data_IF_864936657179
#
_entry.id   IF_864936657179
#
_cell.length_a   1.000
_cell.length_b   1.000
_cell.length_c   1.000
_cell.angle_alpha   90.00
_cell.angle_beta   90.00
_cell.angle_gamma   90.00
#
_symmetry.space_group_name_H-M   'P 1'
#
loop_
_entity.id
_entity.type
_entity.pdbx_description
1 polymer ?
#
# COMPACT_ATOMS: atom_id res chain seq x y z
N UNK A 1 -31.19 15.21 -45.67
CA UNK A 1 -30.52 13.56 -45.26
C UNK A 1 -29.36 14.22 -44.64
N UNK A 2 -29.11 13.80 -43.38
CA UNK A 2 -27.60 13.18 -43.18
C UNK A 2 -26.84 11.94 -43.02
N UNK A 3 -25.80 11.69 -43.82
CA UNK A 3 -26.04 10.24 -43.34
C UNK A 3 -25.22 10.01 -41.88
N UNK A 4 -25.38 9.16 -40.81
CA UNK A 4 -24.50 8.77 -39.71
C UNK A 4 -23.35 7.94 -39.83
N UNK A 5 -22.08 8.50 -39.52
CA UNK A 5 -20.87 7.40 -39.81
C UNK A 5 -20.77 6.66 -37.96
N UNK A 6 -20.80 5.24 -38.82
CA UNK A 6 -20.82 4.73 -37.61
C UNK A 6 -19.49 4.80 -36.20
N UNK A 7 -19.56 3.88 -35.26
CA UNK A 7 -18.64 4.17 -33.64
C UNK A 7 -17.08 3.95 -34.15
N UNK A 8 -15.79 4.16 -33.50
CA UNK A 8 -15.18 3.64 -34.14
C UNK A 8 -15.36 2.10 -33.50
N UNK A 9 -14.73 1.03 -33.80
CA UNK A 9 -14.97 -0.80 -33.66
C UNK A 9 -14.42 -0.73 -31.88
N UNK A 10 -14.98 -1.40 -31.37
CA UNK A 10 -14.38 -2.28 -30.46
C UNK A 10 -13.70 -3.28 -31.16
N UNK A 11 -12.75 -3.35 -30.98
CA UNK A 11 -11.69 -4.10 -31.24
C UNK A 11 -11.37 -5.42 -30.35
N UNK A 12 -11.83 -6.95 -31.17
CA UNK A 12 -11.93 -8.03 -29.32
C UNK A 12 -10.60 -8.72 -28.55
N UNK A 13 -10.86 -8.53 -27.53
CA UNK A 13 -9.40 -9.16 -26.69
C UNK A 13 -8.57 -9.83 -27.53
N UNK A 14 -9.36 -11.24 -28.16
CA UNK A 14 -8.42 -11.56 -28.89
C UNK A 14 -7.50 -10.93 -30.57
N UNK A 15 -8.13 -9.84 -30.62
CA UNK A 15 -7.70 -9.08 -31.71
C UNK A 15 -6.45 -8.57 -31.13
N UNK A 16 -6.79 -7.81 -30.01
CA UNK A 16 -5.41 -7.22 -28.66
C UNK A 16 -4.57 -7.81 -28.74
N UNK A 17 -4.51 -9.52 -28.20
CA UNK A 17 -3.76 -10.28 -27.88
C UNK A 17 -2.50 -10.73 -29.15
N UNK A 18 -3.84 -11.06 -30.28
CA UNK A 18 -3.28 -11.27 -31.61
C UNK A 18 -1.92 -10.34 -31.99
N UNK A 19 -2.41 -8.81 -32.27
CA UNK A 19 -1.46 -7.34 -32.00
C UNK A 19 -0.54 -7.60 -31.19
N UNK A 20 -0.20 -7.53 -30.33
CA UNK A 20 0.22 -7.92 -29.56
C UNK A 20 1.83 -8.74 -29.38
N UNK A 21 1.02 -10.55 -29.53
CA UNK A 21 1.94 -11.41 -29.74
C UNK A 21 2.76 -11.30 -31.51
N UNK A 22 1.80 -10.39 -32.39
CA UNK A 22 2.50 -10.39 -33.55
C UNK A 22 3.64 -9.45 -33.66
N UNK A 23 3.62 -8.25 -32.73
CA UNK A 23 4.37 -7.39 -32.44
C UNK A 23 5.74 -7.63 -31.71
N UNK A 24 5.49 -8.87 -30.57
CA UNK A 24 6.81 -8.88 -30.37
C UNK A 24 7.57 -10.26 -30.84
N UNK A 25 6.74 -10.80 -32.10
CA UNK A 25 7.72 -11.52 -33.02
C UNK A 25 8.47 -10.81 -33.50
N UNK A 26 8.12 -9.64 -34.56
CA UNK A 26 8.91 -8.46 -35.30
C UNK A 26 9.95 -8.16 -34.64
N UNK A 27 10.04 -7.63 -33.52
CA UNK A 27 11.26 -7.38 -32.65
C UNK A 27 12.09 -8.70 -32.49
N UNK A 28 12.06 -9.92 -32.97
CA UNK A 28 12.65 -11.04 -32.75
C UNK A 28 13.76 -11.29 -33.81
N UNK A 29 13.05 -11.31 -35.02
CA UNK A 29 13.56 -11.38 -36.15
C UNK A 29 14.58 -10.44 -36.69
N UNK A 30 14.75 -9.34 -36.27
CA UNK A 30 15.70 -7.97 -36.41
C UNK A 30 17.37 -8.53 -36.10
N UNK A 31 17.67 -9.31 -35.02
CA UNK A 31 19.65 -9.42 -35.19
C UNK A 31 20.13 -10.48 -35.71
N UNK A 32 20.44 -10.68 -36.57
CA UNK A 32 21.25 -11.76 -37.02
C UNK A 32 22.50 -10.42 -37.86
N UNK A 33 23.76 -10.61 -37.09
CA UNK A 33 24.87 -10.81 -37.96
C UNK A 33 25.57 -9.88 -39.09
N UNK A 34 26.02 -8.76 -38.49
CA UNK A 34 27.44 -8.58 -38.70
C UNK A 34 27.85 -8.31 -40.08
N UNK A 35 28.83 -7.59 -40.67
CA UNK A 35 30.39 -6.56 -39.80
C UNK A 35 30.84 -5.62 -40.52
N UNK A 36 31.51 -4.11 -40.11
CA UNK A 36 32.60 -3.36 -41.00
C UNK A 36 32.39 -2.91 -41.84
N UNK A 37 33.04 -1.46 -42.49
CA UNK A 37 34.39 -0.73 -41.13
C UNK A 37 33.77 0.69 -41.51
N UNK A 38 34.98 1.65 -40.66
CA UNK A 38 34.93 2.60 -40.70
C UNK A 38 36.56 3.74 -41.31
N UNK A 39 37.08 4.97 -41.18
CA UNK A 39 36.28 5.80 -40.62
C UNK A 39 36.08 7.47 -41.44
N UNK A 40 35.80 8.74 -40.57
CA UNK A 40 36.04 10.15 -40.92
C UNK A 40 35.22 10.44 -42.38
N UNK A 41 34.99 12.18 -42.14
CA UNK A 41 35.53 12.88 -41.82
C UNK A 41 34.13 13.91 -41.24
N UNK A 42 34.49 14.70 -40.54
CA UNK A 42 33.81 16.14 -40.27
C UNK A 42 33.23 17.41 -41.18
N UNK A 43 33.22 18.92 -41.09
CA UNK A 43 32.49 19.02 -40.55
C UNK A 43 31.06 19.98 -41.26
N UNK A 44 29.75 20.70 -40.37
CA UNK A 44 28.88 21.62 -41.25
C UNK A 44 29.18 22.89 -41.05
N UNK A 45 28.16 24.16 -41.92
CA UNK A 45 27.80 25.18 -40.95
C UNK A 45 26.17 25.47 -41.16
N UNK A 46 25.83 26.21 -40.61
CA UNK A 46 24.52 26.64 -40.69
C UNK A 46 23.79 28.09 -41.00
N UNK A 47 22.90 28.12 -41.22
CA UNK A 47 22.18 29.44 -42.33
C UNK A 47 21.00 29.79 -40.48
N UNK A 48 20.60 31.68 -40.94
CA UNK A 48 20.10 32.35 -39.78
C UNK A 48 18.54 32.41 -39.69
N UNK A 49 17.92 32.58 -38.76
CA UNK A 49 16.55 33.40 -38.94
C UNK A 49 16.91 35.08 -39.07
N UNK A 50 15.37 35.60 -39.34
CA UNK A 50 15.44 37.06 -39.65
C UNK A 50 13.98 37.65 -39.31
N UNK A 51 13.88 38.68 -38.67
CA UNK A 51 12.77 39.22 -37.88
C UNK A 51 12.31 40.66 -38.61
N UNK A 52 10.74 40.39 -38.66
CA UNK A 52 10.40 42.47 -38.67
C UNK A 52 9.00 42.28 -38.33
N UNK A 53 8.82 43.88 -37.74
CA UNK A 53 7.62 44.39 -36.73
C UNK A 53 6.75 45.20 -37.76
N UNK A 54 5.13 44.80 -37.92
CA UNK A 54 4.81 46.75 -38.14
C UNK A 54 3.68 46.22 -36.99
N UNK A 55 2.83 47.79 -36.91
CA UNK A 55 1.68 48.14 -36.19
C UNK A 55 1.03 49.60 -36.56
N UNK A 56 -0.15 49.35 -36.84
CA UNK A 56 -1.06 49.94 -36.65
C UNK A 56 -2.73 49.51 -36.32
N UNK A 57 -3.77 49.92 -35.30
CA UNK A 57 -4.47 50.99 -35.02
C UNK A 57 -5.70 50.71 -35.59
N UNK A 58 -6.81 50.27 -35.70
CA UNK A 58 -8.38 51.34 -34.71
C UNK A 58 -9.12 50.19 -34.06
N UNK A 59 -10.32 50.21 -33.51
CA UNK A 59 -11.01 51.46 -33.05
C UNK A 59 -12.25 51.93 -33.58
N UNK A 60 -13.59 51.86 -33.41
CA UNK A 60 -14.25 51.45 -32.42
C UNK A 60 -15.79 50.75 -32.70
N UNK A 61 -16.65 50.42 -31.59
CA UNK A 61 -18.40 50.31 -31.56
C UNK A 61 -18.85 49.51 -31.60
N UNK A 62 -20.56 48.81 -31.32
CA UNK A 62 -21.30 49.22 -29.93
C UNK A 62 -22.37 48.25 -30.52
N UNK A 63 -22.38 47.31 -29.73
CA UNK A 63 -23.68 46.95 -28.55
C UNK A 63 -23.48 45.58 -28.14
N UNK A 64 -23.37 45.00 -26.91
CA UNK A 64 -24.97 44.77 -26.12
C UNK A 64 -25.26 43.39 -26.77
N UNK A 65 -26.19 42.33 -26.03
CA UNK A 65 -26.44 42.08 -24.98
C UNK A 65 -25.93 41.06 -24.16
N UNK A 66 -25.64 40.83 -22.83
CA UNK A 66 -25.21 39.99 -22.01
C UNK A 66 -26.69 39.11 -21.91
N UNK A 67 -26.81 37.63 -21.92
CA UNK A 67 -25.96 37.16 -20.19
C UNK A 67 -25.37 35.87 -20.00
N UNK A 68 -25.05 35.80 -18.94
CA UNK A 68 -23.92 34.81 -17.88
C UNK A 68 -25.06 33.13 -17.94
N UNK A 69 -24.38 32.59 -18.89
CA UNK A 69 -24.41 31.36 -18.41
C UNK A 69 -22.41 31.30 -17.92
N UNK A 70 -22.46 30.62 -17.04
CA UNK A 70 -20.92 30.24 -16.73
C UNK A 70 -20.22 29.44 -17.45
N UNK A 71 -18.90 29.89 -18.08
CA UNK A 71 -18.12 29.16 -18.99
C UNK A 71 -17.22 28.52 -17.34
N UNK A 72 -17.57 27.33 -16.97
CA UNK A 72 -17.44 26.01 -15.92
C UNK A 72 -16.11 26.03 -17.10
N UNK A 73 -15.30 26.56 -16.38
CA UNK A 73 -13.79 25.73 -16.50
C UNK A 73 -13.65 25.11 -15.95
N UNK A 74 -13.76 23.82 -17.31
CA UNK A 74 -13.20 22.34 -16.87
C UNK A 74 -12.05 22.18 -16.33
N UNK A 75 -11.53 22.29 -15.04
CA UNK A 75 -10.84 22.03 -14.00
C UNK A 75 -10.07 21.06 -14.52
N UNK A 76 -9.65 20.28 -16.05
CA UNK A 76 -9.02 19.46 -15.61
C UNK A 76 -7.81 19.31 -15.12
N UNK A 77 -7.94 19.70 -13.51
CA UNK A 77 -7.07 19.12 -12.56
C UNK A 77 -6.28 17.03 -13.08
N UNK A 78 -5.11 17.33 -13.58
CA UNK A 78 -5.09 15.84 -14.43
C UNK A 78 -4.65 14.75 -13.46
N UNK A 79 -5.43 13.35 -13.22
CA UNK A 79 -5.57 13.17 -12.09
C UNK A 79 -4.35 12.17 -11.54
N UNK A 80 -3.35 12.73 -11.66
CA UNK A 80 -2.06 12.34 -11.45
C UNK A 80 -2.02 10.82 -10.16
N UNK A 81 -2.08 9.76 -10.61
CA UNK A 81 -2.23 8.58 -9.64
C UNK A 81 -1.41 8.12 -8.94
N UNK A 82 -1.17 7.83 -7.59
CA UNK A 82 -0.36 7.02 -6.60
C UNK A 82 0.14 6.20 -7.29
N UNK A 83 1.53 5.75 -7.11
CA UNK A 83 2.03 4.28 -7.64
C UNK A 83 0.98 3.07 -6.51
N UNK A 84 0.78 3.51 -5.37
CA UNK A 84 -0.38 2.38 -4.64
C UNK A 84 -1.66 2.57 -5.38
N UNK A 85 -2.25 3.52 -5.74
CA UNK A 85 -3.49 3.77 -6.46
C UNK A 85 -3.48 2.71 -7.47
N UNK A 86 -2.38 2.73 -8.70
CA UNK A 86 -2.28 1.94 -9.74
C UNK A 86 -2.26 0.47 -9.65
N UNK A 87 -1.07 0.61 -8.80
CA UNK A 87 -1.08 -1.07 -8.27
C UNK A 87 -2.01 -2.26 -7.94
N UNK A 88 -3.19 -1.05 -6.91
CA UNK A 88 -4.50 -1.83 -6.98
C UNK A 88 -5.04 -1.84 -8.38
N UNK A 89 -5.45 -1.09 -9.08
CA UNK A 89 -5.85 -0.94 -10.53
C UNK A 89 -5.37 -2.39 -11.29
N UNK A 90 -4.23 -2.41 -11.51
CA UNK A 90 -3.17 -3.11 -12.66
C UNK A 90 -4.16 -4.78 -12.38
N UNK A 91 -4.56 -5.39 -11.67
CA UNK A 91 -5.14 -6.91 -11.51
C UNK A 91 -6.52 -6.41 -11.82
N UNK A 92 -7.11 -5.08 -12.23
CA UNK A 92 -8.58 -5.05 -13.19
C UNK A 92 -8.24 -4.83 -14.66
N UNK A 93 -7.29 -4.41 -15.02
CA UNK A 93 -6.37 -4.18 -16.74
C UNK A 93 -7.34 -5.71 -16.87
N UNK A 94 -7.86 -6.04 -17.96
CA UNK A 94 -8.24 -7.53 -19.33
C UNK A 94 -6.79 -7.38 -19.37
N UNK A 95 -6.31 -6.91 -19.61
CA UNK A 95 -4.76 -8.05 -21.06
C UNK A 95 -4.31 -8.64 -19.71
N UNK A 96 -3.65 -7.58 -18.00
CA UNK A 96 -2.87 -8.36 -16.87
C UNK A 96 -3.73 -9.20 -16.51
N UNK A 97 -5.05 -8.96 -16.29
CA UNK A 97 -6.08 -10.68 -16.04
C UNK A 97 -6.14 -11.35 -16.72
N UNK A 98 -5.85 -11.29 -18.12
CA UNK A 98 -6.33 -12.14 -19.12
C UNK A 98 -4.74 -13.32 -19.38
N UNK A 99 -3.72 -12.88 -19.36
CA UNK A 99 -2.16 -13.35 -19.19
C UNK A 99 -2.25 -13.75 -17.89
N UNK A 100 -2.77 -13.53 -16.05
CA UNK A 100 -2.91 -14.24 -15.20
C UNK A 100 -3.40 -15.44 -15.03
N UNK A 101 -4.89 -15.98 -16.10
CA UNK A 101 -5.88 -16.94 -16.02
C UNK A 101 -4.77 -17.95 -17.12
N UNK A 102 -3.95 -16.91 -18.50
CA UNK A 102 -3.33 -18.17 -18.80
C UNK A 102 -2.42 -18.51 -18.61
N UNK A 103 -1.77 -17.78 -17.71
CA UNK A 103 -0.38 -18.62 -16.62
C UNK A 103 -0.97 -19.64 -15.27
N UNK A 104 -2.32 -19.31 -14.60
CA UNK A 104 -2.97 -20.28 -14.13
C UNK A 104 -3.08 -21.14 -14.76
N UNK A 105 -3.36 -21.73 -15.63
CA UNK A 105 -3.94 -22.64 -16.64
C UNK A 105 -2.27 -23.23 -16.93
N UNK A 106 -1.52 -23.15 -17.50
CA UNK A 106 -0.50 -23.18 -18.13
C UNK A 106 0.08 -23.65 -16.65
N UNK A 107 0.85 -23.51 -15.54
CA UNK A 107 1.19 -23.77 -14.67
C UNK A 107 0.04 -25.71 -14.06
N UNK A 108 -1.17 -25.10 -13.92
CA UNK A 108 -2.26 -26.40 -13.70
C UNK A 108 -1.70 -27.97 -14.90
N UNK A 109 -1.19 -27.04 -16.26
CA UNK A 109 -0.64 -28.32 -17.40
C UNK A 109 0.30 -28.78 -17.02
N UNK A 110 1.74 -28.00 -17.01
CA UNK A 110 3.35 -27.76 -17.04
C UNK A 110 3.66 -28.31 -15.44
N UNK A 111 2.82 -28.04 -14.47
CA UNK A 111 3.26 -28.66 -12.89
C UNK A 111 2.53 -29.18 -12.24
N UNK A 112 1.07 -29.28 -12.81
CA UNK A 112 -0.26 -29.87 -12.09
C UNK A 112 -0.48 -29.12 -10.73
N UNK A 113 -0.21 -27.87 -10.58
CA UNK A 113 -0.32 -26.64 -9.90
C UNK A 113 -0.81 -25.25 -10.14
N UNK A 114 -2.19 -24.89 -10.44
CA UNK A 114 -2.35 -23.43 -11.16
C UNK A 114 -1.50 -22.15 -10.21
N UNK A 115 -1.40 -22.70 -8.89
CA UNK A 115 -0.70 -21.28 -8.00
C UNK A 115 0.45 -21.15 -8.11
N UNK A 116 1.22 -21.96 -8.75
CA UNK A 116 2.96 -22.04 -8.57
C UNK A 116 3.43 -20.52 -8.73
N UNK A 117 2.88 -19.96 -9.83
CA UNK A 117 3.92 -18.67 -9.81
C UNK A 117 3.12 -17.45 -9.19
N UNK A 118 2.20 -17.96 -8.44
CA UNK A 118 1.24 -15.89 -8.38
C UNK A 118 2.04 -15.65 -7.23
N UNK A 119 3.01 -16.00 -6.43
CA UNK A 119 3.98 -14.38 -5.92
C UNK A 119 4.57 -13.80 -6.88
N UNK A 120 4.98 -14.57 -7.74
CA UNK A 120 6.02 -14.37 -8.99
C UNK A 120 5.18 -13.33 -9.21
N UNK A 121 3.88 -13.29 -10.01
CA UNK A 121 2.75 -13.02 -10.24
C UNK A 121 2.73 -11.15 -9.81
N UNK A 122 2.83 -11.25 -8.60
CA UNK A 122 2.58 -10.20 -7.53
C UNK A 122 4.18 -9.68 -7.41
N UNK A 123 5.00 -10.12 -7.39
CA UNK A 123 6.47 -9.63 -7.83
C UNK A 123 6.47 -8.98 -9.00
N UNK A 124 6.24 -9.65 -10.40
CA UNK A 124 6.04 -8.49 -11.32
C UNK A 124 4.95 -7.33 -11.81
N UNK A 125 4.22 -7.46 -10.79
CA UNK A 125 2.73 -6.64 -10.79
C UNK A 125 4.17 -5.25 -9.91
N UNK A 126 4.98 -4.81 -9.02
CA UNK A 126 5.89 -4.40 -8.61
C UNK A 126 7.05 -4.36 -9.24
N UNK A 127 7.55 -5.36 -10.12
CA UNK A 127 9.00 -4.62 -10.68
C UNK A 127 8.67 -5.52 -12.65
N UNK A 128 8.06 -5.11 -13.49
CA UNK A 128 8.00 -5.89 -14.84
C UNK A 128 9.10 -6.13 -15.45
N UNK A 129 10.29 -5.65 -14.82
CA UNK A 129 11.84 -6.39 -15.49
C UNK A 129 11.53 -7.45 -14.85
N UNK A 130 11.42 -7.77 -13.80
CA UNK A 130 11.68 -9.49 -13.60
C UNK A 130 10.85 -10.84 -14.04
N UNK A 131 9.92 -10.28 -15.25
CA UNK A 131 9.27 -11.45 -16.07
C UNK A 131 10.38 -11.72 -16.95
N UNK A 132 11.20 -11.26 -17.68
CA UNK A 132 11.98 -11.53 -18.78
C UNK A 132 12.91 -12.99 -17.51
N UNK A 133 13.64 -12.45 -16.87
CA UNK A 133 14.38 -13.01 -15.72
C UNK A 133 13.68 -14.54 -15.48
N UNK A 134 12.42 -14.39 -15.07
CA UNK A 134 11.27 -15.73 -14.67
C UNK A 134 11.13 -16.38 -15.96
N UNK A 135 10.62 -15.74 -16.96
CA UNK A 135 11.04 -16.51 -18.13
C UNK A 135 12.11 -17.16 -18.83
N UNK A 136 13.09 -16.52 -18.53
CA UNK A 136 14.54 -17.30 -18.81
C UNK A 136 14.77 -18.36 -17.78
N UNK A 137 14.34 -18.22 -16.40
CA UNK A 137 14.73 -19.52 -15.10
C UNK A 137 13.53 -20.62 -15.41
N UNK A 138 12.37 -20.45 -16.30
CA UNK A 138 11.51 -21.42 -16.69
C UNK A 138 11.78 -22.23 -17.65
N UNK A 139 12.26 -21.41 -18.46
CA UNK A 139 13.04 -22.08 -19.48
C UNK A 139 14.33 -22.99 -19.98
N UNK A 140 15.06 -22.37 -18.68
CA UNK A 140 16.51 -23.53 -18.67
C UNK A 140 16.30 -24.31 -17.11
N UNK A 141 15.54 -23.70 -16.18
CA UNK A 141 15.71 -24.73 -15.24
C UNK A 141 13.98 -24.71 -14.84
N UNK A 142 12.92 -25.67 -15.51
CA UNK A 142 11.84 -26.35 -15.08
C UNK A 142 11.75 -26.77 -13.86
N UNK A 143 11.80 -27.69 -13.74
CA UNK A 143 12.37 -28.36 -12.30
C UNK A 143 13.01 -28.29 -11.00
N UNK A 144 13.29 -26.47 -11.28
CA UNK A 144 13.50 -26.01 -10.27
C UNK A 144 12.11 -25.08 -9.51
N UNK A 145 11.17 -25.09 -9.78
CA UNK A 145 10.12 -24.53 -9.63
C UNK A 145 9.18 -25.56 -8.59
N UNK A 146 9.13 -26.24 -9.41
CA UNK A 146 8.44 -27.66 -9.28
C UNK A 146 8.20 -28.80 -10.11
N UNK A 147 8.68 -30.04 -9.59
CA UNK A 147 8.23 -31.71 -10.92
C UNK A 147 7.46 -30.84 -11.97
N UNK A 148 7.87 -31.33 -12.84
CA UNK A 148 6.64 -31.17 -14.36
C UNK A 148 6.28 -32.47 -14.00
N UNK A 149 4.43 -32.51 -14.60
CA UNK A 149 3.30 -32.58 -14.44
C UNK A 149 3.63 -34.21 -14.89
N UNK A 150 3.31 -35.29 -14.72
CA UNK A 150 3.15 -36.60 -15.16
C UNK A 150 4.54 -37.50 -14.58
N UNK A 151 4.22 -38.81 -15.44
CA UNK A 151 5.82 -39.50 -15.30
C UNK A 151 6.80 -40.01 -16.56
N UNK A 152 8.53 -40.07 -16.09
CA UNK A 152 9.10 -40.19 -17.17
C UNK A 152 9.70 -41.73 -16.44
N UNK A 153 9.85 -42.63 -16.93
CA UNK A 153 10.22 -43.88 -16.74
C UNK A 153 11.36 -44.50 -17.46
N UNK A 154 12.69 -44.63 -17.62
CA UNK A 154 13.48 -44.44 -18.14
C UNK A 154 13.40 -44.29 -19.65
N UNK A 155 12.86 -43.16 -19.87
CA UNK A 155 12.82 -42.56 -20.92
C UNK A 155 11.34 -42.44 -21.43
N UNK A 156 10.49 -43.35 -20.72
CA UNK A 156 9.03 -43.31 -21.44
C UNK A 156 8.01 -42.47 -21.08
N UNK A 157 7.64 -41.27 -21.53
CA UNK A 157 6.83 -40.33 -20.88
C UNK A 157 5.41 -40.74 -20.66
N UNK A 158 4.08 -40.44 -20.37
CA UNK A 158 3.10 -40.83 -20.15
C UNK A 158 2.74 -39.25 -20.91
N UNK A 159 0.95 -39.59 -21.41
CA UNK A 159 0.53 -38.16 -21.92
C UNK A 159 0.98 -36.93 -21.14
N UNK A 160 0.40 -37.15 -20.03
CA UNK A 160 0.79 -36.02 -18.95
C UNK A 160 2.08 -35.25 -18.82
N UNK A 161 3.15 -36.20 -19.02
CA UNK A 161 4.54 -35.54 -18.93
C UNK A 161 4.95 -34.65 -20.17
N UNK A 162 4.64 -35.64 -21.65
CA UNK A 162 4.48 -34.92 -22.96
C UNK A 162 3.81 -33.30 -23.30
N UNK A 163 2.63 -33.47 -22.60
CA UNK A 163 1.76 -31.77 -22.54
C UNK A 163 2.48 -30.99 -21.70
N UNK A 164 2.96 -31.43 -20.41
CA UNK A 164 3.89 -30.52 -19.96
C UNK A 164 5.10 -29.80 -20.30
N UNK A 165 5.56 -30.99 -21.10
CA UNK A 165 7.16 -30.68 -21.51
C UNK A 165 6.68 -29.91 -23.06
N UNK A 166 5.35 -30.09 -23.82
CA UNK A 166 5.11 -29.07 -25.05
C UNK A 166 4.30 -27.42 -24.64
N UNK A 167 3.79 -27.73 -23.24
CA UNK A 167 3.54 -26.39 -22.82
C UNK A 167 4.54 -25.34 -22.39
N UNK A 168 5.79 -25.88 -22.49
CA UNK A 168 6.64 -25.04 -21.45
C UNK A 168 7.29 -24.29 -22.16
N UNK A 169 7.43 -23.91 -23.17
CA UNK A 169 7.89 -22.58 -24.07
C UNK A 169 6.69 -21.86 -24.15
N UNK A 170 5.31 -22.08 -24.02
CA UNK A 170 4.25 -21.49 -24.34
C UNK A 170 3.65 -20.79 -22.56
N UNK A 171 4.18 -21.44 -21.53
CA UNK A 171 4.34 -20.70 -20.44
C UNK A 171 5.08 -19.90 -20.39
N UNK A 172 6.84 -19.99 -20.96
CA UNK A 172 7.44 -18.89 -20.66
C UNK A 172 7.10 -17.29 -21.72
N UNK A 173 6.53 -17.67 -22.76
CA UNK A 173 5.60 -16.54 -23.54
C UNK A 173 4.63 -16.21 -22.88
N UNK A 174 3.89 -16.56 -22.21
CA UNK A 174 2.86 -16.01 -21.73
C UNK A 174 3.00 -15.14 -19.84
N UNK A 175 4.72 -15.50 -19.39
CA UNK A 175 5.44 -14.58 -18.20
C UNK A 175 6.02 -13.50 -18.67
N UNK A 176 6.35 -13.81 -19.92
CA UNK A 176 7.10 -12.76 -20.88
C UNK A 176 6.17 -11.38 -20.73
N UNK A 177 4.86 -11.72 -21.63
CA UNK A 177 3.46 -10.97 -22.17
C UNK A 177 2.95 -10.78 -21.00
N UNK A 178 2.95 -11.39 -20.01
CA UNK A 178 2.28 -10.91 -18.50
C UNK A 178 3.00 -9.73 -18.14
N UNK A 179 4.41 -9.70 -18.07
CA UNK A 179 4.87 -8.45 -17.23
C UNK A 179 5.54 -7.42 -18.28
N UNK A 180 5.20 -7.38 -19.52
CA UNK A 180 4.73 -6.89 -20.83
C UNK A 180 3.52 -5.98 -20.42
N UNK A 181 2.70 -6.79 -20.63
CA UNK A 181 0.74 -6.25 -20.03
C UNK A 181 0.95 -5.74 -18.79
N UNK A 182 1.72 -5.88 -17.72
CA UNK A 182 1.36 -4.70 -16.30
C UNK A 182 2.24 -3.65 -16.69
N UNK A 183 3.52 -3.85 -17.79
CA UNK A 183 4.49 -3.00 -18.00
C UNK A 183 3.51 -1.64 -18.89
N UNK A 184 2.95 -2.06 -19.44
CA UNK A 184 1.88 -1.17 -20.57
C UNK A 184 0.26 -0.89 -19.66
N UNK A 185 -0.26 -1.59 -18.97
CA UNK A 185 -1.10 -0.84 -17.65
C UNK A 185 -0.46 -0.45 -17.12
N UNK A 186 0.65 0.01 -16.49
CA UNK A 186 1.36 0.98 -15.63
C UNK A 186 1.69 2.17 -16.66
N UNK A 187 2.30 1.90 -17.78
CA UNK A 187 2.13 3.66 -18.58
C UNK A 187 0.97 4.09 -18.88
N UNK A 188 0.07 3.36 -19.44
CA UNK A 188 -1.18 4.00 -19.60
C UNK A 188 -2.03 4.55 -18.02
N UNK A 189 -1.94 3.91 -17.18
CA UNK A 189 -2.11 4.58 -15.70
C UNK A 189 -1.44 6.21 -15.95
N UNK A 190 -0.02 6.08 -15.96
CA UNK A 190 0.75 6.43 -16.10
C UNK A 190 0.36 8.21 -16.95
N UNK A 191 0.58 7.85 -18.18
CA UNK A 191 0.08 8.84 -19.10
C UNK A 191 -1.25 9.44 -19.51
N UNK A 192 -2.02 8.75 -19.47
CA UNK A 192 -3.90 8.77 -19.71
C UNK A 192 -4.34 8.13 -18.76
N UNK A 193 -4.36 8.48 -17.53
CA UNK A 193 -5.69 8.36 -16.58
C UNK A 193 -7.03 8.21 -16.36
N UNK A 194 -7.34 9.88 -16.94
CA UNK A 194 -8.73 10.07 -17.05
C UNK A 194 -9.25 9.11 -18.03
N UNK A 195 -9.01 8.22 -19.13
CA UNK A 195 -9.19 7.39 -20.05
C UNK A 195 -9.29 5.97 -19.76
N UNK A 196 -8.39 5.56 -18.80
CA UNK A 196 -8.43 4.24 -18.54
C UNK A 196 -8.72 4.39 -16.99
N UNK A 197 -9.26 5.45 -16.38
CA UNK A 197 -10.52 5.24 -15.31
C UNK A 197 -11.68 5.10 -15.70
N UNK A 198 -11.89 6.05 -16.75
CA UNK A 198 -13.59 5.76 -17.85
C UNK A 198 -14.01 4.95 -17.97
N UNK A 199 -12.64 3.65 -18.51
CA UNK A 199 -12.80 2.79 -19.06
C UNK A 199 -12.84 1.23 -18.00
N UNK A 200 -12.72 1.81 -17.15
CA UNK A 200 -13.12 1.18 -15.65
C UNK A 200 -14.32 1.35 -14.64
N UNK A 201 -14.33 2.64 -15.01
CA UNK A 201 -15.78 3.15 -14.45
C UNK A 201 -16.74 2.42 -15.31
N UNK A 202 -16.79 2.45 -16.76
CA UNK A 202 -18.00 1.46 -17.27
C UNK A 202 -17.70 -0.18 -17.67
N UNK A 203 -16.40 -0.66 -16.99
CA UNK A 203 -16.44 -2.30 -17.13
C UNK A 203 -16.31 -2.68 -15.83
N UNK A 204 -16.66 -1.69 -14.60
CA UNK A 204 -16.78 -2.59 -13.13
C UNK A 204 -17.69 -1.09 -12.41
N UNK A 205 -17.73 -0.48 -13.02
CA UNK A 205 -18.59 0.66 -12.39
C UNK A 205 -17.83 1.87 -11.46
N UNK A 206 -18.67 3.43 -11.53
CA UNK A 206 -17.59 4.18 -11.07
C UNK A 206 -17.41 3.72 -9.29
N UNK A 207 -18.49 3.35 -8.60
CA UNK A 207 -18.61 3.23 -6.81
C UNK A 207 -17.32 2.43 -6.56
N UNK A 208 -17.09 1.10 -8.09
CA UNK A 208 -16.03 0.01 -7.38
C UNK A 208 -14.75 0.92 -7.71
N UNK A 209 -14.42 1.92 -8.14
CA UNK A 209 -13.13 2.37 -9.05
C UNK A 209 -13.16 3.18 -7.72
N UNK A 210 -14.03 4.47 -7.32
CA UNK A 210 -14.05 5.08 -6.10
C UNK A 210 -13.31 3.82 -5.19
N UNK A 211 -13.78 3.42 -4.46
CA UNK A 211 -13.79 2.36 -3.30
C UNK A 211 -12.44 1.96 -3.63
N UNK A 212 -11.69 1.45 -4.84
CA UNK A 212 -10.37 1.18 -4.92
C UNK A 212 -9.38 1.92 -4.80
N UNK A 213 -9.74 3.47 -5.22
CA UNK A 213 -8.38 4.70 -4.86
C UNK A 213 -8.79 4.96 -3.64
N UNK A 214 -9.95 5.13 -2.78
CA UNK A 214 -9.88 5.72 -1.77
C UNK A 214 -9.72 4.32 -0.55
N UNK A 215 -9.33 3.22 -0.79
CA UNK A 215 -8.39 2.38 -0.08
C UNK A 215 -7.04 2.43 -0.24
N UNK A 216 -6.89 3.62 -1.11
CA UNK A 216 -5.05 3.61 -1.43
C UNK A 216 -4.73 4.68 -0.21
N UNK A 217 -5.79 5.71 -0.80
CA UNK A 217 -5.32 7.07 0.26
C UNK A 217 -5.23 6.92 1.42
N UNK A 218 -6.61 5.95 2.02
CA UNK A 218 -6.78 5.93 3.54
C UNK A 218 -5.79 4.73 4.20
N UNK A 219 -4.89 3.97 3.15
CA UNK A 219 -3.77 3.02 3.88
C UNK A 219 -2.53 4.04 4.22
N UNK A 220 -2.17 4.84 2.68
CA UNK A 220 -0.86 5.63 2.98
C UNK A 220 -1.03 6.78 4.27
N UNK A 221 -1.92 7.41 4.31
CA UNK A 221 -2.68 8.36 5.60
C UNK A 221 -2.47 7.33 6.89
N UNK A 222 -3.27 6.46 7.26
CA UNK A 222 -2.98 5.83 7.99
C UNK A 222 -1.66 5.15 8.78
N UNK A 223 -0.80 4.76 7.74
CA UNK A 223 0.51 4.82 8.18
C UNK A 223 1.66 5.66 8.45
N UNK A 224 1.01 7.23 7.87
CA UNK A 224 1.43 8.27 8.12
C UNK A 224 1.16 8.56 9.35
N UNK A 225 0.09 9.17 9.91
CA UNK A 225 -1.00 9.15 10.70
C UNK A 225 -0.43 8.40 12.25
N UNK A 226 -0.16 7.10 11.97
CA UNK A 226 0.16 6.26 13.08
C UNK A 226 1.77 5.95 13.58
N UNK A 227 2.69 6.76 12.54
CA UNK A 227 4.13 7.31 12.39
C UNK A 227 4.19 8.64 13.59
N UNK A 228 3.21 9.21 13.35
CA UNK A 228 2.88 10.71 14.41
C UNK A 228 2.47 10.17 15.40
N UNK A 229 1.82 9.09 15.57
CA UNK A 229 0.93 8.67 17.10
C UNK A 229 2.07 8.15 17.78
N UNK A 230 2.66 7.29 17.16
CA UNK A 230 4.20 6.52 17.62
C UNK A 230 5.30 7.38 18.18
N UNK A 231 5.36 8.60 16.88
CA UNK A 231 6.54 10.15 17.79
C UNK A 231 5.85 10.45 18.75
N UNK A 232 4.84 10.79 18.75
CA UNK A 232 3.75 11.67 19.83
C UNK A 232 3.82 11.09 21.12
N UNK A 233 4.20 9.97 21.34
CA UNK A 233 4.00 9.10 22.67
C UNK A 233 4.76 9.30 23.70
N UNK A 234 4.57 9.37 24.89
CA UNK A 234 5.10 9.91 25.97
C UNK A 234 6.26 8.90 26.44
N UNK A 235 5.58 7.71 26.55
CA UNK A 235 6.90 6.26 26.38
C UNK A 235 7.93 6.07 25.08
N UNK A 236 7.52 6.52 23.95
CA UNK A 236 8.70 6.58 23.03
C UNK A 236 9.56 7.58 23.45
N UNK A 237 9.07 8.71 23.69
CA UNK A 237 9.98 10.67 23.99
C UNK A 237 10.70 9.90 24.98
N UNK A 238 10.29 9.60 26.04
CA UNK A 238 10.98 8.52 27.62
C UNK A 238 12.03 7.75 27.02
N UNK A 239 12.18 6.76 27.08
CA UNK A 239 12.61 6.13 26.10
C UNK A 239 13.93 6.82 25.51
N UNK A 240 13.58 7.37 24.07
CA UNK A 240 14.70 8.20 23.50
C UNK A 240 15.25 9.23 24.40
N UNK A 241 14.94 9.85 25.61
CA UNK A 241 15.59 10.58 26.72
C UNK A 241 16.49 9.66 27.47
N UNK A 242 15.81 8.47 27.75
CA UNK A 242 16.88 7.61 28.65
C UNK A 242 18.15 6.78 27.47
N UNK A 243 17.73 6.73 26.43
CA UNK A 243 19.30 6.37 25.31
C UNK A 243 20.10 7.10 25.13
N UNK A 244 19.73 8.89 25.22
CA UNK A 244 20.46 9.63 25.42
C UNK A 244 21.47 10.10 26.23
N UNK A 245 20.49 9.90 27.67
CA UNK A 245 21.40 9.61 28.88
C UNK A 245 22.17 8.74 28.93
N UNK A 246 22.10 6.98 28.42
CA UNK A 246 22.80 5.91 28.13
C UNK A 246 24.26 6.08 27.70
N UNK A 247 24.02 6.89 27.11
CA UNK A 247 24.37 7.35 25.49
C UNK A 247 25.71 8.02 25.87
N UNK A 248 25.30 9.26 26.63
CA UNK A 248 26.60 10.35 27.65
C UNK A 248 26.97 9.66 28.67
N UNK A 249 26.33 8.04 29.06
CA UNK A 249 26.85 7.97 30.64
C UNK A 249 28.19 6.54 29.95
N UNK A 250 27.82 5.97 28.93
CA UNK A 250 28.80 5.10 28.22
C UNK A 250 29.75 5.51 27.72
N UNK A 251 29.64 7.17 26.62
CA UNK A 251 30.12 7.23 25.86
C UNK A 251 30.83 9.03 25.53
N UNK A 252 29.99 9.69 27.11
CA UNK A 252 30.45 11.32 26.77
C UNK A 252 29.12 11.68 26.01
N UNK A 253 28.95 10.95 25.31
CA UNK A 253 27.99 12.06 23.75
C UNK A 253 26.77 11.37 23.65
N UNK A 254 25.41 12.14 23.98
CA UNK A 254 24.44 11.76 24.11
C UNK A 254 23.99 11.59 22.72
N UNK A 255 24.05 11.45 21.65
CA UNK A 255 23.42 11.85 20.41
C UNK A 255 24.16 10.56 19.21
N UNK A 256 24.80 9.43 19.58
CA UNK A 256 25.56 8.70 19.02
C UNK A 256 24.66 8.16 18.04
N UNK A 257 23.56 7.23 19.16
CA UNK A 257 22.41 6.56 18.51
C UNK A 257 21.27 7.06 17.99
N UNK A 258 21.62 8.55 17.40
CA UNK A 258 20.58 9.04 16.47
C UNK A 258 19.59 8.61 15.64
N UNK A 259 20.26 8.17 14.43
CA UNK A 259 20.17 7.31 13.24
C UNK A 259 19.63 6.55 13.94
N UNK A 260 20.01 5.61 14.18
CA UNK A 260 19.90 4.28 14.84
C UNK A 260 18.45 4.29 15.63
N UNK A 261 18.12 5.00 15.99
CA UNK A 261 16.65 5.44 17.23
C UNK A 261 15.58 5.45 16.33
N UNK A 262 16.20 6.52 15.13
CA UNK A 262 15.37 7.17 14.62
C UNK A 262 14.60 5.65 13.19
N UNK A 263 15.41 4.68 13.03
CA UNK A 263 15.40 3.81 12.32
C UNK A 263 14.49 2.63 12.81
N UNK A 264 15.09 2.08 14.44
CA UNK A 264 14.18 1.80 14.83
C UNK A 264 12.95 2.17 14.76
N UNK A 265 12.46 3.23 14.86
CA UNK A 265 11.06 3.70 15.04
C UNK A 265 10.57 3.89 13.68
N UNK A 266 11.24 3.08 12.46
CA UNK A 266 10.89 3.05 11.32
C UNK A 266 10.81 1.23 11.03
N UNK A 267 11.32 0.73 11.77
CA UNK A 267 11.50 -1.24 11.73
C UNK A 267 12.04 -1.28 13.21
N UNK A 268 10.88 -2.04 13.60
CA UNK A 268 11.40 -2.21 15.09
C UNK A 268 12.60 -3.60 15.37
N UNK A 269 12.60 -4.23 14.40
CA UNK A 269 13.61 -5.15 14.33
C UNK A 269 14.87 -5.20 13.99
N UNK A 270 15.19 -3.55 13.30
CA UNK A 270 16.42 -3.14 13.64
C UNK A 270 17.39 -2.90 14.98
N UNK A 271 16.37 -3.23 16.12
CA UNK A 271 17.01 -3.03 17.41
C UNK A 271 17.75 -4.23 18.19
N UNK A 272 17.16 -5.49 17.42
CA UNK A 272 18.16 -6.78 17.48
C UNK A 272 19.76 -6.54 16.85
N UNK A 273 19.65 -6.41 16.19
CA UNK A 273 21.43 -5.92 15.10
C UNK A 273 21.65 -4.73 15.73
N UNK A 274 21.19 -3.95 16.66
CA UNK A 274 21.69 -2.91 16.96
C UNK A 274 22.45 -3.57 18.64
N UNK A 275 21.73 -3.62 19.72
CA UNK A 275 22.00 -4.16 20.70
C UNK A 275 22.79 -5.47 20.28
N UNK A 276 22.64 -6.44 19.59
CA UNK A 276 24.04 -7.27 19.12
C UNK A 276 25.57 -6.28 18.84
N UNK A 277 25.47 -5.31 18.27
CA UNK A 277 26.45 -4.42 17.33
C UNK A 277 26.87 -3.70 18.95
N UNK A 278 26.44 -3.71 19.72
CA UNK A 278 26.65 -2.99 21.30
C UNK A 278 26.92 -3.71 21.92
N UNK A 279 26.69 -5.20 21.81
CA UNK A 279 27.20 -5.77 23.01
C UNK A 279 28.52 -6.39 22.74
N UNK A 280 28.92 -6.60 21.32
CA UNK A 280 29.99 -7.17 20.93
C UNK A 280 30.69 -6.58 20.15
N UNK A 281 30.48 -5.22 20.16
CA UNK A 281 31.47 -4.39 19.66
C UNK A 281 31.61 -2.43 19.82
N UNK A 282 31.10 -2.31 21.17
CA UNK A 282 30.72 -0.88 21.67
C UNK A 282 31.53 0.13 21.04
N UNK A 283 32.56 -0.12 21.30
CA UNK A 283 33.83 0.82 20.53
C UNK A 283 33.78 1.11 19.02
N UNK A 284 33.35 0.62 18.22
CA UNK A 284 32.85 0.67 16.71
C UNK A 284 31.93 2.06 16.93
N UNK A 285 30.77 2.24 17.26
CA UNK A 285 30.00 3.42 17.28
C UNK A 285 31.14 4.84 18.58
N UNK A 286 31.33 4.68 19.38
CA UNK A 286 32.39 5.35 19.85
C UNK A 286 33.36 5.15 21.26
N UNK A 287 34.63 5.52 21.10
CA UNK A 287 34.90 5.07 22.38
C UNK A 287 34.70 5.66 23.76
N UNK A 288 34.64 4.41 24.85
CA UNK A 288 34.19 4.47 25.99
C UNK A 288 34.26 6.16 26.98
N UNK A 289 33.60 6.65 27.51
CA UNK A 289 33.72 7.38 28.77
C UNK A 289 35.14 7.33 29.49
N UNK A 290 35.90 7.90 30.00
CA UNK A 290 36.88 8.08 31.03
C UNK A 290 38.04 7.28 30.23
N UNK A 291 39.33 7.34 31.13
CA UNK A 291 40.32 6.64 30.64
C UNK A 291 40.91 4.96 31.13
N UNK A 292 41.19 4.48 30.31
CA UNK A 292 41.70 3.03 30.86
C UNK A 292 43.22 3.15 30.32
N UNK A 293 44.43 2.59 31.10
CA UNK A 293 45.80 2.84 30.75
C UNK A 293 46.26 1.31 31.37
N UNK A 294 47.00 0.86 30.72
CA UNK A 294 47.58 -0.84 30.63
C UNK A 294 46.53 -1.44 31.84
N UNK A 295 45.47 -1.68 31.64
CA UNK A 295 44.28 -2.19 32.24
C UNK A 295 43.67 -1.08 33.68
N UNK A 296 44.49 -0.36 33.91
CA UNK A 296 43.81 0.60 35.26
C UNK A 296 42.95 1.43 34.36
N UNK A 297 41.66 1.56 34.77
CA UNK A 297 40.05 2.02 34.60
C UNK A 297 40.04 3.25 35.92
N UNK A 298 39.64 4.22 35.42
CA UNK A 298 39.55 5.25 35.81
C UNK A 298 38.02 5.42 36.49
N UNK A 299 36.98 5.97 37.49
CA UNK A 299 35.90 5.90 37.79
C UNK A 299 34.48 5.95 36.99
N UNK A 300 34.98 6.85 35.98
CA UNK A 300 34.41 7.44 34.73
C UNK A 300 34.03 6.29 33.81
N UNK A 301 35.09 5.28 33.67
CA UNK A 301 34.92 4.33 32.80
C UNK A 301 34.62 3.51 33.38
N UNK A 302 34.76 2.82 34.72
CA UNK A 302 34.00 2.04 35.31
C UNK A 302 32.64 2.05 35.07
N UNK A 303 31.99 3.25 35.23
CA UNK A 303 30.70 3.71 35.12
C UNK A 303 30.22 3.82 34.05
N UNK A 304 30.86 3.91 32.62
CA UNK A 304 30.76 4.00 31.66
C UNK A 304 30.49 2.19 31.00
N UNK A 305 31.27 1.66 31.62
CA UNK A 305 31.04 0.20 31.17
C UNK A 305 30.18 -0.83 32.18
N UNK A 306 29.87 0.00 32.94
CA UNK A 306 28.87 -0.79 33.97
C UNK A 306 27.30 -0.17 33.16
N UNK A 307 27.37 0.84 32.38
CA UNK A 307 26.36 1.24 31.88
C UNK A 307 25.51 1.24 30.53
N UNK A 308 26.60 -0.20 29.91
CA UNK A 308 26.60 -0.20 28.93
C UNK A 308 25.47 -1.45 28.46
N UNK A 309 24.80 -2.25 29.85
CA UNK A 309 23.95 -3.36 29.34
C UNK A 309 22.18 -2.54 29.82
N UNK A 310 22.41 -1.58 30.54
CA UNK A 310 21.41 -0.70 30.41
C UNK A 310 21.02 0.45 29.39
N UNK A 311 22.20 0.51 28.34
CA UNK A 311 21.80 1.32 27.19
C UNK A 311 21.35 -0.04 26.32
N UNK A 312 21.65 -0.95 26.29
CA UNK A 312 21.05 -1.80 26.15
C UNK A 312 19.65 -2.28 26.06
N UNK A 313 19.15 -2.90 27.50
CA UNK A 313 17.77 -2.76 27.80
C UNK A 313 16.90 -1.68 27.36
N UNK A 314 17.97 -0.22 27.33
CA UNK A 314 16.39 0.92 27.25
C UNK A 314 16.37 0.84 25.55
N UNK A 315 17.06 0.54 24.77
CA UNK A 315 16.87 0.14 23.29
C UNK A 315 16.01 -1.36 23.27
N UNK A 316 16.17 -1.71 23.23
CA UNK A 316 15.11 -3.07 23.36
C UNK A 316 13.79 -2.84 24.64
N UNK A 317 13.68 -1.62 25.28
CA UNK A 317 12.34 -1.74 25.53
C UNK A 317 11.71 -0.52 24.77
N UNK A 318 12.84 -0.25 23.84
CA UNK A 318 11.90 1.32 23.18
C UNK A 318 11.25 0.87 22.19
N UNK A 319 12.51 -0.37 21.22
CA UNK A 319 12.09 -1.26 20.28
C UNK A 319 10.86 -1.95 20.79
N UNK A 320 10.46 -2.46 21.45
CA UNK A 320 9.20 -2.92 22.32
C UNK A 320 8.05 -2.55 21.89
N UNK A 321 8.50 -1.04 22.79
CA UNK A 321 7.18 -0.05 22.93
C UNK A 321 7.04 0.42 21.39
N UNK A 322 7.57 0.25 20.31
CA UNK A 322 7.62 1.00 19.32
C UNK A 322 6.44 0.04 18.48
N UNK A 323 7.18 -1.20 18.71
CA UNK A 323 6.14 -2.21 18.28
C UNK A 323 4.89 -2.78 18.84
N UNK A 324 4.64 -2.78 19.75
CA UNK A 324 3.39 -2.85 20.49
C UNK A 324 2.25 -1.62 20.06
N UNK A 325 3.14 -0.43 19.88
CA UNK A 325 2.41 1.04 19.35
C UNK A 325 1.42 0.76 18.09
N UNK A 326 2.86 0.74 17.16
CA UNK A 326 2.62 0.17 15.89
C UNK A 326 1.32 -0.83 15.44
N UNK A 327 1.37 -2.21 16.38
CA UNK A 327 0.32 -3.32 16.60
C UNK A 327 -0.74 -3.04 16.71
N UNK A 328 -0.77 -2.12 17.92
CA UNK A 328 -2.09 -1.76 18.37
C UNK A 328 -2.90 -0.61 17.19
N UNK A 329 -2.01 0.36 16.80
CA UNK A 329 -2.84 1.19 16.49
C UNK A 329 -3.53 0.36 14.39
N UNK A 330 -2.41 -0.32 14.19
CA UNK A 330 -2.84 -0.92 13.18
C UNK A 330 -4.26 -1.93 13.14
N UNK A 331 -4.41 -2.75 14.35
CA UNK A 331 -5.54 -3.20 14.58
C UNK A 331 -6.55 -2.44 14.75
N UNK A 332 -6.24 -1.28 15.62
CA UNK A 332 -7.42 -0.46 15.70
C UNK A 332 -8.09 0.07 14.98
N UNK A 333 -7.05 0.35 13.44
CA UNK A 333 -7.73 0.73 12.50
C UNK A 333 -8.50 -0.63 11.52
N UNK A 334 -8.09 -1.32 11.45
CA UNK A 334 -8.58 -2.42 10.94
C UNK A 334 -10.42 -3.15 11.64
N UNK A 335 -10.14 -2.63 12.74
CA UNK A 335 -11.55 -2.91 13.39
C UNK A 335 -12.44 -1.68 13.43
N UNK A 336 -12.07 -0.68 12.68
CA UNK A 336 -12.88 0.76 12.25
C UNK A 336 -13.95 0.24 11.04
N UNK A 337 -12.76 -0.07 9.90
CA UNK A 337 -12.53 -0.69 8.31
C UNK A 337 -13.47 -1.85 8.87
N UNK A 338 -13.36 -2.80 9.21
CA UNK A 338 -15.08 -4.05 9.33
C UNK A 338 -16.33 -3.43 9.76
N UNK A 339 -15.97 -2.16 10.97
CA UNK A 339 -17.26 -2.31 11.46
C UNK A 339 -17.97 -1.22 10.22
N UNK A 340 -17.58 -0.35 9.88
CA UNK A 340 -17.90 0.08 8.84
C UNK A 340 -18.42 -0.52 7.64
N UNK A 341 -17.57 -1.70 7.32
CA UNK A 341 -18.67 -2.54 6.34
C UNK A 341 -19.73 -3.46 6.33
N UNK A 342 -19.85 -3.66 7.63
CA UNK A 342 -21.14 -4.54 8.14
C UNK A 342 -21.85 -3.61 8.76
N UNK A 343 -22.79 -2.57 8.20
CA UNK A 343 -24.03 -2.07 8.82
C UNK A 343 -25.41 -2.37 7.66
N UNK A 344 -24.57 -2.62 6.36
CA UNK A 344 -25.57 -2.67 5.32
C UNK A 344 -26.49 -3.37 5.52
N UNK A 345 -26.53 -4.53 5.86
CA UNK A 345 -27.68 -5.89 5.58
C UNK A 345 -29.10 -5.55 6.50
N UNK A 346 -28.86 -4.69 7.50
CA UNK A 346 -29.95 -4.87 8.27
C UNK A 346 -31.00 -3.62 8.26
N UNK A 347 -30.33 -2.25 7.86
CA UNK A 347 -31.77 -1.28 7.82
C UNK A 347 -32.26 -1.37 6.01
N UNK A 348 -32.22 -1.90 5.23
CA UNK A 348 -32.77 -2.48 4.03
C UNK A 348 -34.17 -3.71 4.56
N UNK A 349 -34.30 -4.05 4.98
CA UNK A 349 -35.42 -4.76 5.38
C UNK A 349 -37.06 -4.32 6.01
N UNK A 350 -36.25 -3.33 7.26
CA UNK A 350 -37.84 -2.88 7.78
C UNK A 350 -38.40 -1.61 7.11
N UNK A 351 -37.95 -1.19 5.89
CA UNK A 351 -38.66 -0.12 5.16
C UNK A 351 -39.98 -1.07 3.88
N UNK A 352 -39.77 -2.03 3.85
CA UNK A 352 -40.95 -2.55 2.32
C UNK A 352 -41.72 -3.27 3.32
N UNK A 353 -42.10 -3.13 4.56
CA UNK A 353 -43.00 -3.55 5.13
C UNK A 353 -44.40 -3.61 6.07
N UNK A 354 -44.56 -1.75 5.50
CA UNK A 354 -45.73 -1.10 6.61
C UNK A 354 -46.35 -0.36 5.04
N UNK A 355 -46.96 -0.56 4.42
CA UNK A 355 -47.91 -0.28 3.16
C UNK A 355 -49.50 -1.37 3.09
N UNK A 356 -50.25 -0.51 4.21
CA UNK A 356 -51.65 -1.32 4.14
C UNK A 356 -52.32 -0.91 4.98
N UNK A 357 -53.00 0.52 5.05
CA UNK A 357 -54.19 1.22 5.24
C UNK A 357 -55.08 0.09 5.19
N UNK A 358 -56.63 0.12 5.92
CA UNK A 358 -57.80 0.50 5.43
C UNK A 358 -58.28 1.55 7.18
N UNK A 359 -59.45 2.84 6.43
CA UNK A 359 -59.74 3.39 7.20
C UNK A 359 -61.01 2.99 7.99
N UNK A 360 -61.67 3.07 9.20
CA UNK A 360 -62.93 3.26 9.19
C UNK A 360 -63.28 4.48 10.37
N UNK A 361 -64.06 5.12 10.58
CA UNK A 361 -64.63 5.89 11.56
C UNK A 361 -64.71 5.83 13.16
N UNK A 362 -64.86 7.03 13.39
CA UNK A 362 -65.75 6.90 15.01
C UNK A 362 -65.75 6.43 16.46
N UNK A 363 -65.95 6.90 17.35
CA UNK A 363 -66.31 8.20 18.16
C UNK A 363 -66.13 8.13 19.53
N UNK A 364 -66.22 9.33 20.34
CA UNK A 364 -66.64 9.54 21.78
C UNK A 364 -65.77 8.80 22.62
N UNK A 365 -65.63 8.80 23.93
CA UNK A 365 -65.95 10.47 24.86
C UNK A 365 -65.52 10.10 26.30
N UNK A 366 -65.31 11.62 26.83
CA UNK A 366 -65.10 11.89 28.16
C UNK A 366 -65.04 10.79 29.45
N UNK A 367 -63.68 11.45 30.54
CA UNK A 367 -64.86 11.18 31.93
C UNK A 367 -64.49 10.04 32.92
N UNK A 368 -63.97 9.86 34.11
CA UNK A 368 -64.08 10.57 35.34
C UNK A 368 -63.10 10.26 36.42
N UNK A 369 -63.28 11.13 37.58
CA UNK A 369 -62.63 10.50 39.09
C UNK A 369 -62.69 8.99 39.53
N UNK A 370 -61.36 8.41 40.21
CA UNK A 370 -61.01 9.07 41.37
C UNK A 370 -61.56 8.15 42.84
N UNK A 371 -60.80 7.89 43.77
CA UNK A 371 -60.93 7.51 44.84
C UNK A 371 -60.55 5.83 44.85
N UNK A 372 -60.49 5.34 45.98
CA UNK A 372 -59.30 5.49 47.24
C UNK A 372 -59.35 4.08 48.07
N UNK A 373 -58.34 4.34 49.17
CA UNK A 373 -57.98 3.27 50.09
C UNK A 373 -57.35 1.94 49.78
N UNK A 374 -56.62 1.24 50.73
CA UNK A 374 -56.00 1.21 52.02
C UNK A 374 -54.49 0.89 52.43
N UNK A 375 -54.14 1.52 53.03
CA UNK A 375 -53.43 1.64 54.36
C UNK A 375 -51.98 0.50 54.93
N UNK A 376 -51.13 0.81 54.71
CA UNK A 376 -50.46 1.06 55.57
C UNK A 376 -49.08 0.14 56.83
N UNK A 377 -47.67 0.05 56.89
CA UNK A 377 -46.87 1.19 57.76
C UNK A 377 -45.65 0.96 57.19
N UNK A 378 -45.53 2.53 57.16
CA UNK A 378 -43.86 2.82 57.84
C UNK A 378 -42.36 1.75 57.69
N UNK A 379 -41.07 2.39 57.86
CA UNK A 379 -40.89 3.67 57.51
C UNK A 379 -39.16 3.47 57.51
N UNK A 380 -37.97 4.09 57.14
CA UNK A 380 -37.39 5.92 56.61
C UNK A 380 -37.42 6.19 58.27
N UNK A 381 -36.36 6.80 58.18
CA UNK A 381 -35.24 7.93 57.33
C UNK A 381 -34.14 8.65 58.82
N UNK A 382 -32.88 8.82 58.71
CA UNK A 382 -32.19 8.78 57.19
C UNK A 382 -30.73 9.86 57.61
N UNK A 383 -30.01 10.12 56.94
CA UNK A 383 -28.51 10.86 57.44
C UNK A 383 -27.95 10.80 58.28
N UNK A 384 -26.61 11.25 58.66
CA UNK A 384 -25.69 12.01 57.81
C UNK A 384 -24.06 12.07 58.33
N UNK A 385 -23.28 12.77 57.72
CA UNK A 385 -21.89 12.67 57.36
C UNK A 385 -21.36 13.17 58.68
N UNK A 386 -20.10 13.05 58.67
CA UNK A 386 -18.54 14.22 58.75
C UNK A 386 -17.43 13.74 58.43
N UNK A 387 -16.51 14.12 58.63
CA UNK A 387 -14.78 14.11 58.30
C UNK A 387 -14.27 14.40 59.41
N UNK A 388 -12.60 13.85 60.10
CA UNK A 388 -11.51 14.29 60.67
C UNK A 388 -10.42 12.91 60.41
N UNK A 389 -9.50 13.41 60.00
CA UNK A 389 -8.28 12.60 60.64
C UNK A 389 -7.52 13.77 61.87
N UNK A 390 -6.06 13.43 61.66
CA UNK A 390 -5.25 11.63 62.18
C UNK A 390 -5.38 11.59 63.27
N UNK A 391 -4.28 10.76 64.34
CA UNK A 391 -3.42 10.83 65.29
C UNK A 391 -2.35 9.64 64.82
N UNK A 392 -1.11 9.79 65.67
CA UNK A 392 0.00 9.17 65.70
C UNK A 392 0.48 8.26 67.01
N UNK A 393 0.76 6.63 67.15
CA UNK A 393 1.73 6.50 67.82
C UNK A 393 2.51 5.50 67.44
N UNK A 394 3.26 5.20 67.77
CA UNK A 394 4.63 4.43 67.32
C UNK A 394 5.03 3.22 69.07
N UNK A 395 5.44 1.99 68.74
CA UNK A 395 6.14 1.50 68.95
C UNK A 395 7.03 -0.04 68.36
N UNK A 396 7.91 -0.67 68.98
CA UNK A 396 8.74 -1.71 68.65
C UNK A 396 8.42 -2.65 69.10
N UNK A 397 8.99 -3.95 68.41
CA UNK A 397 9.80 -5.07 68.75
C UNK A 397 10.81 -5.85 67.76
#
# INVERSE_FOLDING_TARGET
>A
MKKKQPPPLQLSVQELIKRYEQTAADHTSSEILSPKSAPQSKPSPALKENQQRHSVRSTTEQNEEEPLYATIALQTTTKVLSEAQIMKLLPHSQLVRTYQEKIQNLCQIVYANKNLLQAEMEAIQKNPTLGESLSWQISAHPESFSKLAGLNLCGMKNNARKNAEENLSTLCGAVAGYAEAVQYAKEDLLITPEAVLTYYEQSMGCEAVAQILQSSDQTERENAEISTMVQQNPAVKRYQAQVKHWCHVVFSKSNILASEMTEILQNPARAEELTWQLSAYPQSFHPYAGVSMCGFKNSARRHAEAGLPSLIDTIDNYATVVHLLKENLVQQSQQLQQKTCDPSVKLAKDLTKSSKLPEYLSSAAHHETRKTSQQTHERTQDISRKVSAPKTMAFAS
#
